data_IF_502432341377
#
_entry.id   IF_502432341377
#
_cell.length_a   1.000
_cell.length_b   1.000
_cell.length_c   1.000
_cell.angle_alpha   90.00
_cell.angle_beta   90.00
_cell.angle_gamma   90.00
#
_symmetry.space_group_name_H-M   'P 1'
#
loop_
_entity.id
_entity.type
_entity.pdbx_description
1 polymer ?
#
# COMPACT_ATOMS: atom_id res chain seq x y z
N UNK A 1 2.03 2.25 -20.55
CA UNK A 1 1.31 1.73 -19.25
C UNK A 1 0.28 2.09 -19.44
N UNK A 2 -0.71 1.24 -19.14
CA UNK A 2 -2.38 1.70 -19.36
C UNK A 2 -2.45 1.98 -17.79
N UNK A 3 -3.87 2.48 -16.87
CA UNK A 3 -4.07 2.33 -16.31
C UNK A 3 -4.15 1.34 -15.08
N UNK A 4 -4.70 0.57 -16.03
CA UNK A 4 -4.94 -1.20 -15.07
C UNK A 4 -3.49 -1.56 -14.77
N UNK A 5 -2.88 -1.69 -15.55
CA UNK A 5 -1.35 -1.73 -15.84
C UNK A 5 -0.94 -1.17 -14.95
N UNK A 6 -0.98 -0.36 -14.48
CA UNK A 6 -0.25 0.71 -13.15
C UNK A 6 -0.87 0.43 -12.07
N UNK A 7 -1.89 -0.16 -12.16
CA UNK A 7 -2.65 -0.52 -10.60
C UNK A 7 -2.44 -1.52 -10.08
N UNK A 8 -2.07 -2.80 -10.97
CA UNK A 8 -1.74 -4.14 -10.93
C UNK A 8 -0.47 -4.38 -10.28
N UNK A 9 0.89 -3.01 -11.11
CA UNK A 9 2.05 -3.23 -11.05
C UNK A 9 2.57 -2.85 -9.50
N UNK A 10 2.08 -1.90 -9.07
CA UNK A 10 1.87 -1.30 -7.88
C UNK A 10 0.86 -1.48 -6.71
N UNK A 11 -0.02 -1.83 -6.77
CA UNK A 11 -1.45 -2.07 -5.82
C UNK A 11 -1.58 -3.41 -5.57
N UNK A 12 -1.25 -4.49 -6.56
CA UNK A 12 -1.74 -5.66 -6.15
C UNK A 12 -1.38 -6.51 -4.81
N UNK A 13 -0.38 -6.09 -4.68
CA UNK A 13 0.32 -6.91 -3.18
C UNK A 13 -1.11 -6.04 -1.97
N UNK A 14 -1.87 -4.91 -1.90
CA UNK A 14 -2.63 -4.69 -1.11
C UNK A 14 -4.10 -5.18 -1.79
N UNK A 15 -4.03 -5.21 -3.14
CA UNK A 15 -5.73 -5.79 -3.54
C UNK A 15 -5.70 -7.19 -3.80
N UNK A 16 -4.38 -8.28 -3.47
CA UNK A 16 -4.50 -9.30 -3.29
C UNK A 16 -4.90 -9.63 -1.73
N UNK A 17 -4.62 -8.57 -0.98
CA UNK A 17 -4.22 -9.00 0.79
C UNK A 17 -2.84 -9.65 1.38
N UNK A 18 -2.23 -9.59 0.45
CA UNK A 18 -0.58 -9.82 1.02
C UNK A 18 0.19 -8.74 1.75
N UNK A 19 -0.60 -7.43 1.54
CA UNK A 19 0.68 -6.16 2.03
C UNK A 19 -0.76 -5.59 2.63
N UNK A 20 -0.58 -4.48 3.88
CA UNK A 20 -1.43 -3.87 4.12
C UNK A 20 -2.03 -2.45 3.35
N UNK A 21 -1.09 -2.16 3.07
CA UNK A 21 -1.47 -1.12 1.65
C UNK A 21 -0.39 -0.71 0.86
N UNK A 22 -0.62 -0.31 -0.70
CA UNK A 22 0.49 0.27 -1.44
C UNK A 22 0.12 1.07 -1.83
N UNK A 23 1.18 2.57 -2.29
CA UNK A 23 0.75 3.99 -2.38
C UNK A 23 1.79 4.71 -3.15
N UNK A 24 0.72 4.79 -4.19
CA UNK A 24 1.88 5.35 -5.59
C UNK A 24 1.11 6.12 -6.58
N UNK A 25 1.48 6.88 -7.61
CA UNK A 25 0.83 8.18 -7.95
C UNK A 25 0.65 7.91 -9.50
N UNK A 26 0.08 8.14 -10.29
CA UNK A 26 -0.27 8.09 -11.68
C UNK A 26 -0.21 9.70 -12.30
N UNK A 27 -0.37 9.90 -13.74
CA UNK A 27 -0.63 11.11 -13.97
C UNK A 27 -2.38 11.17 -14.27
N UNK A 28 -2.99 12.41 -14.07
CA UNK A 28 -4.06 12.75 -13.78
C UNK A 28 -4.78 12.34 -15.20
N UNK A 29 -4.58 12.32 -16.16
CA UNK A 29 -4.71 12.15 -17.56
C UNK A 29 -5.14 10.92 -17.97
N UNK A 30 -4.32 9.67 -16.74
CA UNK A 30 -4.30 8.48 -16.92
C UNK A 30 -5.34 7.87 -16.27
N UNK A 31 -6.04 8.83 -15.22
CA UNK A 31 -6.90 8.23 -13.76
C UNK A 31 -8.15 8.06 -14.71
N UNK A 32 -8.64 6.83 -14.53
CA UNK A 32 -10.09 5.86 -14.96
C UNK A 32 -10.79 6.03 -13.59
N UNK A 33 -11.49 7.02 -13.68
CA UNK A 33 -12.80 7.65 -11.94
C UNK A 33 -13.43 6.39 -12.34
N UNK A 34 -14.21 5.96 -13.50
CA UNK A 34 -15.02 5.00 -13.54
C UNK A 34 -14.41 3.46 -13.22
N UNK A 35 -13.52 3.35 -14.38
CA UNK A 35 -13.17 1.91 -13.12
C UNK A 35 -12.75 1.95 -11.47
N UNK A 36 -12.16 2.74 -10.85
CA UNK A 36 -12.23 2.81 -9.78
C UNK A 36 -12.90 2.37 -9.13
N UNK A 37 -14.08 3.15 -9.64
CA UNK A 37 -15.77 2.91 -8.95
C UNK A 37 -16.03 1.24 -9.16
N UNK A 38 -15.76 1.14 -10.16
CA UNK A 38 -16.38 -0.52 -10.88
C UNK A 38 -15.77 -1.54 -9.73
N UNK A 39 -14.02 -1.04 -9.60
CA UNK A 39 -13.40 -1.79 -8.79
C UNK A 39 -13.35 -2.19 -7.60
N UNK A 40 -14.23 -0.67 -7.01
CA UNK A 40 -14.10 -0.53 -5.71
C UNK A 40 -15.34 -1.36 -5.07
N UNK A 41 -16.80 -1.97 -5.74
CA UNK A 41 -17.72 -2.42 -5.35
C UNK A 41 -16.87 -4.14 -5.01
N UNK A 42 -16.03 -4.82 -5.98
CA UNK A 42 -15.57 -5.69 -6.34
C UNK A 42 -14.65 -5.71 -5.27
N UNK A 43 -14.16 -4.97 -4.76
CA UNK A 43 -12.63 -5.26 -3.79
C UNK A 43 -13.17 -5.14 -2.57
N UNK A 44 -14.24 -4.60 -2.36
CA UNK A 44 -15.22 -4.05 -0.63
C UNK A 44 -15.82 -5.12 -0.26
N UNK A 45 -16.18 -6.45 -1.30
CA UNK A 45 -16.53 -7.83 -0.63
C UNK A 45 -15.66 -8.40 0.14
N UNK A 46 -13.85 -8.40 -0.25
CA UNK A 46 -12.84 -8.70 0.12
C UNK A 46 -12.64 -7.91 1.41
N UNK A 47 -13.21 -6.96 1.53
CA UNK A 47 -12.34 -5.70 2.60
C UNK A 47 -11.58 -4.95 2.00
N UNK A 48 -11.54 -4.90 0.83
CA UNK A 48 -10.19 -4.03 -0.01
C UNK A 48 -10.59 -2.74 -0.28
N UNK A 49 -10.08 -1.75 -0.52
CA UNK A 49 -10.00 -0.11 -0.95
C UNK A 49 -9.37 0.36 -1.63
N UNK A 50 -10.05 1.09 -2.93
CA UNK A 50 -8.81 2.17 -3.18
C UNK A 50 -9.35 3.40 -3.36
N UNK A 51 -8.55 4.14 -2.43
CA UNK A 51 -9.10 5.50 -2.24
C UNK A 51 -7.79 6.65 -3.51
N UNK A 52 -8.56 7.54 -4.30
CA UNK A 52 -7.85 8.68 -4.98
C UNK A 52 -7.93 9.71 -4.34
N UNK A 53 -6.61 10.17 -4.23
CA UNK A 53 -6.11 11.52 -3.48
C UNK A 53 -5.40 12.39 -4.72
N UNK A 54 -6.63 13.52 -5.09
CA UNK A 54 -5.52 14.56 -6.18
C UNK A 54 -4.65 14.97 -5.35
N UNK A 55 -3.51 15.16 -6.12
CA UNK A 55 -1.94 15.95 -5.68
C UNK A 55 -1.83 17.31 -6.72
N UNK A 56 -1.06 17.80 -6.88
CA UNK A 56 -0.35 18.86 -7.32
C UNK A 56 0.32 18.13 -8.48
N UNK A 57 0.52 19.11 -9.43
CA UNK A 57 1.50 18.42 -10.64
C UNK A 57 0.69 17.93 -11.71
N UNK A 58 -0.41 17.96 -11.72
CA UNK A 58 -1.49 16.89 -12.54
C UNK A 58 -1.01 15.23 -12.10
N UNK A 59 -0.85 14.92 -10.36
CA UNK A 59 -1.05 13.88 -9.87
C UNK A 59 -2.24 13.00 -9.61
N UNK A 60 -2.62 11.42 -9.66
CA UNK A 60 -3.74 11.37 -8.76
C UNK A 60 -2.71 10.56 -7.70
N UNK A 61 -2.57 10.48 -6.61
CA UNK A 61 -2.37 9.02 -5.60
C UNK A 61 -3.37 8.38 -5.44
N UNK A 62 -3.26 6.95 -5.53
CA UNK A 62 -3.68 6.01 -5.20
C UNK A 62 -3.13 5.41 -3.78
N UNK A 63 -4.16 5.24 -2.85
CA UNK A 63 -4.16 4.43 -1.63
C UNK A 63 -4.78 3.37 -1.13
N UNK A 64 -4.33 2.08 -2.20
CA UNK A 64 -5.03 1.07 -2.11
C UNK A 64 -4.47 -0.10 -1.00
N UNK A 65 -5.28 -0.57 0.02
CA UNK A 65 -5.06 -0.99 1.09
C UNK A 65 -6.20 -2.18 1.47
N UNK A 66 -6.20 -3.17 2.23
CA UNK A 66 -6.43 -4.05 2.80
C UNK A 66 -7.14 -4.11 4.01
N UNK A 67 -7.90 -3.64 4.08
CA UNK A 67 -8.43 -2.94 6.33
C UNK A 67 -8.05 -3.75 6.70
N UNK A 68 -8.39 -5.22 7.08
CA UNK A 68 -8.06 -6.31 7.94
C UNK A 68 -6.14 -6.18 8.34
N UNK A 69 -5.21 -5.95 7.40
CA UNK A 69 -4.09 -6.29 7.57
C UNK A 69 -3.52 -4.52 8.36
N UNK A 70 -4.04 -3.80 7.15
CA UNK A 70 -4.10 -2.45 7.83
C UNK A 70 -4.30 -2.00 9.48
N UNK A 71 -5.77 -2.53 9.87
CA UNK A 71 -5.54 -2.55 11.48
C UNK A 71 -5.06 -3.31 12.27
N UNK A 72 -4.39 -4.17 12.01
CA UNK A 72 -3.29 -5.11 12.56
C UNK A 72 -2.32 -4.76 12.42
N UNK A 73 -1.71 -4.02 11.52
CA UNK A 73 -0.55 -3.27 11.41
C UNK A 73 -0.45 -2.17 12.07
N UNK A 74 -1.26 -1.61 12.80
CA UNK A 74 -1.57 -0.33 13.31
C UNK A 74 -1.40 -0.83 14.91
N UNK A 75 -2.05 -2.02 15.57
CA UNK A 75 -1.79 -2.37 16.35
C UNK A 75 -1.14 -2.80 17.73
N UNK A 76 0.04 -2.88 16.84
CA UNK A 76 0.70 -3.44 17.91
C UNK A 76 1.74 -2.43 18.88
N UNK A 77 1.62 -2.50 20.25
CA UNK A 77 2.15 -1.47 21.19
C UNK A 77 2.98 0.10 20.90
N UNK A 78 3.62 -1.04 20.11
CA UNK A 78 5.34 -0.10 19.56
C UNK A 78 4.54 0.56 19.05
N UNK A 79 4.16 0.54 17.38
CA UNK A 79 3.45 1.19 16.34
C UNK A 79 2.56 2.20 16.79
N UNK A 80 1.62 1.88 18.12
CA UNK A 80 0.67 2.78 18.98
C UNK A 80 1.07 3.68 19.47
N UNK A 81 2.26 3.81 20.55
CA UNK A 81 3.25 4.43 20.74
C UNK A 81 3.80 5.46 19.90
N UNK A 82 4.20 5.13 18.96
CA UNK A 82 5.11 5.79 17.33
C UNK A 82 4.19 6.90 17.45
N UNK A 83 2.86 6.10 16.80
CA UNK A 83 1.79 7.05 15.95
C UNK A 83 1.25 8.13 16.86
N UNK A 84 0.79 7.97 17.77
CA UNK A 84 0.24 8.71 19.08
C UNK A 84 1.47 9.95 19.55
N UNK A 85 2.83 9.51 19.39
CA UNK A 85 3.98 11.02 18.98
C UNK A 85 4.09 11.84 18.09
N UNK A 86 3.44 11.00 16.84
CA UNK A 86 2.57 11.60 15.33
C UNK A 86 1.48 12.48 15.28
N UNK A 87 1.19 12.13 16.54
CA UNK A 87 0.01 13.00 16.91
C UNK A 87 -1.76 12.45 16.25
N UNK A 88 -1.38 10.95 15.79
CA UNK A 88 -2.83 10.34 15.35
C UNK A 88 -3.21 10.20 16.65
N UNK A 89 -4.47 9.84 16.64
CA UNK A 89 -6.08 9.94 17.19
C UNK A 89 -6.17 8.32 17.64
N UNK A 90 -4.69 7.71 18.11
CA UNK A 90 -4.79 6.31 18.54
C UNK A 90 -6.07 5.26 19.20
N UNK A 91 -6.31 6.63 20.22
CA UNK A 91 -7.45 6.09 21.28
C UNK A 91 -8.50 5.92 20.77
N UNK A 92 -8.88 7.22 19.52
CA UNK A 92 -10.45 6.75 19.39
C UNK A 92 -10.36 5.70 17.81
N UNK A 93 -9.39 4.73 18.18
CA UNK A 93 -9.57 3.69 17.16
C UNK A 93 -8.92 3.60 15.45
N UNK A 94 -9.31 3.09 14.97
CA UNK A 94 -8.35 2.14 13.70
C UNK A 94 -9.19 3.64 12.75
N UNK A 95 -10.24 3.46 12.84
CA UNK A 95 -10.84 4.53 11.71
C UNK A 95 -10.59 5.91 12.08
N UNK A 96 -10.41 6.58 12.96
CA UNK A 96 -10.01 7.67 13.40
C UNK A 96 -8.04 8.03 12.79
N UNK A 97 -7.39 6.75 13.17
CA UNK A 97 -5.97 6.91 12.68
C UNK A 97 -5.86 6.97 11.19
N UNK A 98 -7.07 5.97 10.48
CA UNK A 98 -7.16 6.12 8.88
C UNK A 98 -7.37 6.96 8.21
N UNK A 99 -8.19 8.15 9.15
CA UNK A 99 -8.88 9.22 8.61
C UNK A 99 -7.65 10.91 8.54
N UNK A 100 -6.92 10.40 9.99
CA UNK A 100 -5.94 11.28 9.79
C UNK A 100 -4.50 10.91 9.06
N UNK A 101 -4.54 10.07 8.78
CA UNK A 101 -3.32 9.38 7.07
C UNK A 101 -4.22 10.24 6.27
N UNK A 102 -5.47 10.07 5.99
CA UNK A 102 -6.12 10.38 4.66
C UNK A 102 -5.84 11.72 4.52
N UNK A 103 -6.09 12.39 5.58
CA UNK A 103 -6.05 13.99 5.51
C UNK A 103 -4.31 14.31 5.37
N UNK A 104 -3.39 14.19 6.07
CA UNK A 104 -2.25 14.15 5.78
C UNK A 104 -1.84 14.06 4.30
N UNK A 105 -2.15 12.73 3.47
CA UNK A 105 -2.00 12.49 2.52
C UNK A 105 -2.67 13.43 1.41
N UNK A 106 -4.00 13.68 1.87
CA UNK A 106 -4.38 14.67 1.33
C UNK A 106 -3.52 16.11 1.19
N UNK A 107 -3.17 16.66 2.46
CA UNK A 107 -3.15 17.95 2.54
C UNK A 107 -1.67 18.17 2.63
N UNK A 108 -0.74 17.52 2.77
CA UNK A 108 0.27 17.97 2.71
C UNK A 108 1.67 17.29 0.94
N UNK A 109 2.35 18.34 0.75
CA UNK A 109 2.95 18.59 -0.53
C UNK A 109 3.98 17.28 -0.22
N UNK A 110 4.70 17.23 0.62
CA UNK A 110 5.54 16.22 1.46
C UNK A 110 5.21 14.75 2.33
N UNK A 111 5.52 13.38 1.75
CA UNK A 111 4.39 12.53 2.44
C UNK A 111 5.26 12.49 3.75
N UNK A 112 4.16 12.30 4.56
CA UNK A 112 4.34 12.18 6.31
C UNK A 112 5.13 10.67 6.62
N UNK A 113 6.45 10.97 7.38
CA UNK A 113 7.47 9.86 7.26
C UNK A 113 6.91 8.47 8.20
N UNK A 114 6.00 8.60 8.87
CA UNK A 114 5.02 7.68 9.69
C UNK A 114 4.02 6.76 8.28
N UNK A 115 3.73 7.51 7.06
CA UNK A 115 3.45 6.57 6.40
C UNK A 115 3.94 4.86 5.73
N UNK A 116 5.39 4.85 6.07
CA UNK A 116 5.93 3.79 5.72
C UNK A 116 4.96 2.42 6.89
N UNK A 117 4.98 2.96 8.23
CA UNK A 117 4.21 1.51 8.77
C UNK A 117 2.82 1.52 8.04
N UNK A 118 1.91 2.60 7.93
CA UNK A 118 0.74 1.76 7.01
C UNK A 118 0.92 1.03 5.47
N UNK A 119 2.35 1.47 5.15
CA UNK A 119 2.83 0.54 4.07
C UNK A 119 3.12 -1.13 4.71
N UNK A 120 3.07 -1.05 5.81
CA UNK A 120 3.92 -2.27 6.41
C UNK A 120 5.44 -2.46 6.09
N UNK A 121 5.92 -1.35 6.47
CA UNK A 121 7.16 -1.31 6.41
C UNK A 121 7.71 -1.81 8.00
N UNK A 122 8.81 -2.49 8.58
CA UNK A 122 9.23 -2.81 9.57
C UNK A 122 9.45 -1.47 10.68
N UNK A 123 8.69 -1.10 11.75
CA UNK A 123 8.94 0.64 12.81
C UNK A 123 10.35 0.54 12.89
N UNK A 124 11.29 -0.51 12.99
CA UNK A 124 12.40 0.33 13.01
C UNK A 124 13.23 1.01 11.82
N UNK A 125 12.75 0.39 10.61
CA UNK A 125 13.03 0.83 9.45
C UNK A 125 12.56 2.47 9.08
N UNK A 126 11.49 2.39 9.36
CA UNK A 126 10.82 3.46 9.44
C UNK A 126 11.24 5.13 10.19
N UNK A 127 11.52 4.56 11.93
CA UNK A 127 11.91 5.21 12.72
C UNK A 127 13.36 5.69 11.99
N UNK A 128 14.22 4.73 11.22
CA UNK A 128 15.71 4.77 10.86
C UNK A 128 16.06 5.32 10.08
N UNK A 129 14.78 5.59 9.03
CA UNK A 129 14.62 6.64 7.47
C UNK A 129 14.06 7.63 8.24
N UNK A 130 13.71 8.14 9.04
CA UNK A 130 13.13 9.25 9.64
C UNK A 130 14.50 9.93 9.74
N UNK A 131 15.11 9.18 11.31
CA UNK A 131 15.96 9.87 11.79
C UNK A 131 17.67 10.06 10.86
N UNK A 132 17.59 9.22 9.39
CA UNK A 132 18.50 9.47 8.73
C UNK A 132 17.89 10.33 7.68
N UNK A 133 17.14 11.05 7.31
CA UNK A 133 16.56 11.52 5.94
C UNK A 133 16.88 10.43 5.18
N UNK A 134 17.07 9.41 5.20
CA UNK A 134 16.58 8.16 3.76
C UNK A 134 18.22 7.47 4.25
N UNK A 135 19.62 8.09 4.60
CA UNK A 135 20.75 8.00 4.39
C UNK A 135 21.33 6.46 4.81
N UNK A 136 22.21 6.23 4.71
CA UNK A 136 23.17 4.79 5.18
C UNK A 136 22.09 3.48 5.16
N UNK A 137 21.46 3.15 4.68
CA UNK A 137 20.54 2.11 4.61
C UNK A 137 21.53 1.00 4.31
N UNK A 138 20.90 0.30 4.91
CA UNK A 138 22.06 -1.63 4.05
C UNK A 138 21.32 -1.97 3.27
N UNK A 139 20.01 -1.54 2.51
CA UNK A 139 19.66 -2.33 1.18
C UNK A 139 18.09 -1.42 1.24
N UNK A 140 17.98 -1.35 -0.23
CA UNK A 140 16.70 -0.38 -0.68
C UNK A 140 16.06 -1.28 -2.31
N UNK A 141 14.87 -1.44 -1.75
CA UNK A 141 13.89 -1.95 -2.64
C UNK A 141 12.60 -1.39 -2.58
N UNK A 142 11.59 -1.69 -2.39
CA UNK A 142 10.36 -1.38 -2.05
C UNK A 142 10.76 -0.04 -0.77
N UNK A 143 11.23 -0.29 0.35
CA UNK A 143 11.25 0.48 1.07
C UNK A 143 13.24 0.55 1.48
N UNK A 144 13.45 1.12 2.44
CA UNK A 144 15.08 1.30 3.16
C UNK A 144 14.98 0.81 4.07
N UNK A 145 15.92 -0.42 3.84
CA UNK A 145 15.96 -1.26 4.91
C UNK A 145 17.05 -0.71 5.88
N UNK A 146 16.85 -0.95 6.94
CA UNK A 146 18.00 -0.60 8.20
C UNK A 146 18.59 -1.57 9.01
N UNK A 147 17.25 -2.75 9.50
CA UNK A 147 17.43 -4.08 10.34
C UNK A 147 17.75 -5.04 9.17
N UNK A 148 17.01 -6.30 9.53
CA UNK A 148 17.38 -7.68 8.65
C UNK A 148 17.05 -7.54 7.09
N UNK A 149 18.25 -7.65 6.43
CA UNK A 149 17.95 -7.43 4.91
C UNK A 149 17.37 -8.74 4.34
N UNK A 150 17.31 -10.16 4.89
CA UNK A 150 17.09 -11.64 4.68
C UNK A 150 15.53 -11.22 4.49
N UNK A 151 14.99 -11.01 6.21
CA UNK A 151 13.19 -11.49 6.09
C UNK A 151 13.05 -10.09 5.08
N UNK A 152 13.67 -8.52 4.75
CA UNK A 152 13.12 -7.53 3.86
C UNK A 152 12.96 -7.99 2.60
N UNK A 153 14.16 -8.68 2.06
CA UNK A 153 14.26 -9.29 0.90
C UNK A 153 13.09 -10.21 0.78
N UNK A 154 12.72 -11.59 1.51
CA UNK A 154 11.97 -12.46 1.37
C UNK A 154 10.62 -11.74 1.20
N UNK A 155 9.75 -11.08 1.74
CA UNK A 155 8.99 -9.92 1.80
C UNK A 155 8.60 -9.48 0.30
N UNK A 156 9.69 -8.45 0.18
CA UNK A 156 9.63 -7.63 -0.92
C UNK A 156 9.57 -8.75 -2.20
N UNK A 157 10.38 -9.97 -2.12
CA UNK A 157 9.96 -10.87 -3.33
C UNK A 157 9.08 -11.25 -3.27
N UNK A 158 8.07 -12.06 -2.36
CA UNK A 158 6.51 -12.32 -2.30
C UNK A 158 5.50 -11.08 -3.12
N UNK A 159 5.73 -9.33 -2.92
CA UNK A 159 5.35 -8.85 -2.84
C UNK A 159 5.59 -8.69 -5.03
N UNK A 160 7.01 -8.46 -5.53
CA UNK A 160 7.08 -9.00 -6.31
C UNK A 160 6.60 -9.59 -7.48
N UNK A 161 6.16 -11.04 -7.06
CA UNK A 161 5.69 -11.88 -7.72
C UNK A 161 4.40 -11.86 -7.73
N UNK A 162 3.84 -10.90 -6.64
CA UNK A 162 2.39 -11.10 -7.11
C UNK A 162 1.84 -9.87 -7.90
N UNK A 163 2.90 -8.58 -7.81
CA UNK A 163 2.72 -7.79 -8.96
C UNK A 163 2.91 -8.57 -10.54
N UNK A 164 3.86 -9.10 -10.51
CA UNK A 164 4.33 -9.59 -12.04
C UNK A 164 3.09 -10.46 -12.36
N UNK A 165 2.43 -11.17 -11.82
CA UNK A 165 1.76 -12.25 -11.80
C UNK A 165 0.92 -11.92 -12.54
N UNK A 166 0.08 -10.68 -11.84
CA UNK A 166 -0.88 -10.15 -11.81
C UNK A 166 -1.06 -9.43 -12.81
N UNK A 167 -0.01 -8.62 -13.26
CA UNK A 167 0.16 -7.65 -14.64
C UNK A 167 0.03 -8.50 -15.94
N UNK A 168 0.75 -9.96 -15.76
CA UNK A 168 0.54 -10.66 -16.95
C UNK A 168 -0.97 -11.33 -16.81
N UNK A 169 -1.35 -11.68 -16.08
CA UNK A 169 -2.70 -11.74 -16.30
C UNK A 169 -3.48 -10.53 -16.76
N UNK A 170 -3.78 -9.45 -16.84
CA UNK A 170 -4.10 -8.23 -16.61
C UNK A 170 -3.73 -8.00 -18.53
N UNK A 171 -2.40 -8.18 -18.96
CA UNK A 171 -1.83 -7.81 -20.23
C UNK A 171 -2.14 -9.16 -21.14
N UNK A 172 -2.81 -10.25 -20.60
CA UNK A 172 -3.66 -11.36 -21.59
C UNK A 172 -5.41 -10.83 -21.22
N UNK A 173 -5.51 -9.91 -21.04
CA UNK A 173 -6.88 -9.45 -20.90
C UNK A 173 -7.97 -9.62 -20.30
N UNK A 174 -7.39 -9.55 -18.86
CA UNK A 174 -7.80 -10.08 -17.35
C UNK A 174 -8.84 -8.50 -16.72
N UNK A 175 -9.81 -8.66 -16.28
CA UNK A 175 -9.95 -7.29 -15.81
C UNK A 175 -9.43 -7.27 -14.20
N UNK A 176 -8.76 -6.21 -14.00
CA UNK A 176 -8.13 -6.12 -12.86
C UNK A 176 -8.40 -6.72 -11.12
N UNK A 177 -9.88 -6.80 -11.17
CA UNK A 177 -10.54 -7.42 -9.92
C UNK A 177 -10.22 -8.95 -9.85
N UNK A 178 -10.57 -9.48 -11.56
CA UNK A 178 -10.15 -10.44 -11.75
C UNK A 178 -8.83 -11.02 -11.57
N UNK A 179 -7.70 -10.90 -12.04
CA UNK A 179 -6.43 -11.00 -11.69
C UNK A 179 -6.15 -11.35 -10.28
N UNK A 180 -6.79 -9.95 -9.76
CA UNK A 180 -6.51 -10.50 -7.99
C UNK A 180 -7.31 -11.93 -7.40
N UNK A 181 -8.20 -12.03 -7.72
CA UNK A 181 -8.69 -13.06 -7.62
C UNK A 181 -8.48 -14.17 -8.13
N UNK A 182 -7.69 -14.59 -9.25
CA UNK A 182 -6.66 -15.74 -9.73
C UNK A 182 -5.71 -16.13 -9.12
N UNK A 183 -5.16 -15.01 -8.95
CA UNK A 183 -4.24 -14.94 -8.36
C UNK A 183 -3.86 -14.93 -7.18
N UNK A 184 -4.83 -15.17 -6.01
CA UNK A 184 -5.37 -15.54 -5.03
C UNK A 184 -6.12 -16.97 -4.73
N UNK A 185 -6.60 -17.76 -5.49
CA UNK A 185 -6.97 -18.83 -5.63
C UNK A 185 -5.84 -19.41 -6.15
N UNK A 186 -4.70 -19.09 -7.06
CA UNK A 186 -3.96 -20.19 -7.49
C UNK A 186 -2.93 -20.15 -6.26
N UNK A 187 -3.06 -19.32 -5.19
CA UNK A 187 -2.36 -19.32 -3.90
C UNK A 187 -2.69 -20.46 -3.34
N UNK A 188 -4.09 -20.40 -2.96
CA UNK A 188 -4.58 -21.47 -1.66
C UNK A 188 -4.34 -22.70 -2.65
N UNK A 189 -4.26 -22.54 -3.70
CA UNK A 189 -4.27 -24.17 -4.10
C UNK A 189 -3.21 -25.03 -4.43
N UNK A 190 -2.20 -24.25 -4.04
CA UNK A 190 -0.56 -24.67 -3.87
C UNK A 190 -0.60 -24.79 -2.10
N UNK A 191 -1.03 -24.61 -1.39
CA UNK A 191 -1.16 -25.07 0.10
C UNK A 191 -2.02 -26.61 0.13
#
# INVERSE_FOLDING_TARGET
>A
MSFDEAVVHCGAPALCGIKPSCLFSVHRKMYEKMKVREWSSEFKKDGRYIIALPKENERMLLFVYDKHLLEKQCTPCCVRKYLKRKRYPVESGFNAVLAELLHRLSAEQNFPHEVGVFLGYPLEDVKAFERTSGKACRYSGFWKVYGDIDTAQKRMNVYKACSVQCSELVRNGMAVPAAAKEYMAAIYRSY
#
